data_IF_923086414443
#
_entry.id   IF_923086414443
#
_cell.length_a   1.000
_cell.length_b   1.000
_cell.length_c   1.000
_cell.angle_alpha   90.00
_cell.angle_beta   90.00
_cell.angle_gamma   90.00
#
_symmetry.space_group_name_H-M   'P 1'
#
loop_
_entity.id
_entity.type
_entity.pdbx_description
1 polymer ?
#
# COMPACT_ATOMS: atom_id res chain seq x y z
N UNK A 1 -32.03 5.65 30.92
CA UNK A 1 -32.15 6.27 29.62
C UNK A 1 -30.62 5.57 29.22
N UNK A 2 -31.19 4.11 28.07
CA UNK A 2 -30.03 3.22 27.73
C UNK A 2 -29.65 3.54 26.55
N UNK A 3 -28.27 4.05 26.46
CA UNK A 3 -27.50 3.72 25.70
C UNK A 3 -26.85 2.42 24.86
N UNK A 4 -26.93 1.67 23.86
CA UNK A 4 -26.92 0.45 23.23
C UNK A 4 -25.45 0.25 23.44
N UNK A 5 -24.49 -0.24 23.96
CA UNK A 5 -22.93 -0.64 23.50
C UNK A 5 -22.93 -1.14 22.29
N UNK A 6 -22.14 -0.67 21.54
CA UNK A 6 -21.86 -1.60 20.40
C UNK A 6 -20.77 -2.68 20.45
N UNK A 7 -20.81 -3.81 20.16
CA UNK A 7 -20.36 -4.88 20.41
C UNK A 7 -19.42 -4.69 19.00
N UNK A 8 -18.29 -4.40 18.76
CA UNK A 8 -17.14 -4.76 17.60
C UNK A 8 -16.85 -5.87 18.19
N UNK A 9 -17.66 -6.75 17.08
CA UNK A 9 -17.16 -7.98 16.77
C UNK A 9 -15.80 -8.03 16.10
N UNK A 10 -14.91 -8.65 16.85
CA UNK A 10 -13.71 -8.76 16.44
C UNK A 10 -14.07 -9.95 15.00
N UNK A 11 -13.78 -9.70 13.65
CA UNK A 11 -13.69 -10.66 12.56
C UNK A 11 -12.26 -11.12 12.59
N UNK A 12 -12.59 -12.51 13.12
CA UNK A 12 -11.17 -13.58 13.24
C UNK A 12 -11.11 -13.83 11.98
N UNK A 13 -10.11 -12.83 11.09
CA UNK A 13 -9.77 -13.68 9.90
C UNK A 13 -8.93 -14.09 9.85
N UNK A 14 -8.91 -15.71 9.79
CA UNK A 14 -7.95 -16.89 9.75
C UNK A 14 -7.68 -16.43 8.11
N UNK A 15 -6.64 -16.03 7.64
CA UNK A 15 -6.01 -16.08 6.61
C UNK A 15 -5.12 -17.41 6.40
N UNK A 16 -6.09 -18.48 6.31
CA UNK A 16 -5.10 -19.20 5.66
C UNK A 16 -5.16 -19.01 4.28
N UNK A 17 -3.85 -19.84 4.00
CA UNK A 17 -3.12 -19.39 1.97
C UNK A 17 -4.18 -20.16 1.40
N UNK A 18 -4.62 -19.64 0.62
CA UNK A 18 -5.29 -20.50 -0.16
C UNK A 18 -4.47 -21.84 -0.97
N UNK A 19 -5.20 -22.82 -1.34
CA UNK A 19 -4.61 -23.62 -1.60
C UNK A 19 -2.88 -23.53 -2.94
N UNK A 20 -2.55 -24.50 -2.49
CA UNK A 20 -1.16 -24.63 -3.50
C UNK A 20 -1.05 -23.59 -4.63
N UNK A 21 -0.26 -22.77 -4.57
CA UNK A 21 0.16 -21.88 -5.94
C UNK A 21 0.05 -23.12 -6.93
N UNK A 22 -0.81 -22.90 -8.35
CA UNK A 22 -0.51 -23.92 -8.84
C UNK A 22 0.06 -23.50 -10.23
N UNK A 23 1.07 -23.89 -10.70
CA UNK A 23 1.58 -23.27 -12.04
C UNK A 23 1.20 -22.97 -13.23
N UNK A 24 -0.54 -23.41 -13.19
CA UNK A 24 -1.44 -23.21 -14.37
C UNK A 24 -2.00 -21.57 -14.20
N UNK A 25 -1.45 -21.33 -13.20
CA UNK A 25 -2.09 -19.51 -12.44
C UNK A 25 -1.18 -18.70 -13.28
N UNK A 26 0.37 -18.62 -13.91
CA UNK A 26 1.38 -18.25 -13.86
C UNK A 26 1.85 -18.35 -15.30
N UNK A 27 1.88 -17.19 -16.22
CA UNK A 27 3.24 -17.53 -17.68
C UNK A 27 4.18 -17.84 -17.54
N UNK A 28 4.78 -18.96 -17.33
CA UNK A 28 6.36 -19.17 -17.36
C UNK A 28 6.54 -18.19 -18.14
N UNK A 29 7.54 -17.56 -17.85
CA UNK A 29 8.62 -16.48 -18.73
C UNK A 29 9.99 -17.53 -18.85
N UNK A 30 11.02 -16.78 -19.00
CA UNK A 30 12.56 -17.78 -19.99
C UNK A 30 13.40 -17.65 -18.21
N UNK A 31 13.79 -18.91 -18.71
CA UNK A 31 14.86 -19.55 -17.64
C UNK A 31 15.69 -18.48 -17.60
N UNK A 32 16.41 -17.75 -16.33
CA UNK A 32 16.88 -16.76 -16.09
C UNK A 32 18.05 -17.31 -15.87
N UNK A 33 18.50 -18.37 -15.52
CA UNK A 33 20.25 -19.33 -15.98
C UNK A 33 20.32 -20.65 -15.13
N UNK A 34 20.79 -21.25 -15.15
CA UNK A 34 21.68 -22.89 -15.05
C UNK A 34 22.71 -22.86 -14.04
N UNK A 35 22.50 -21.68 -13.27
CA UNK A 35 23.63 -21.44 -12.21
C UNK A 35 23.44 -22.32 -10.60
N UNK A 36 24.29 -21.98 -9.51
CA UNK A 36 24.51 -23.04 -8.45
C UNK A 36 22.88 -22.90 -7.28
N UNK A 37 22.22 -21.68 -7.83
CA UNK A 37 20.48 -21.56 -7.26
C UNK A 37 19.68 -22.43 -7.98
N UNK A 38 20.02 -23.37 -9.02
CA UNK A 38 19.11 -24.11 -10.02
C UNK A 38 18.30 -23.26 -10.94
N UNK A 39 17.79 -23.79 -11.64
CA UNK A 39 16.95 -23.60 -12.79
C UNK A 39 15.69 -22.17 -11.81
N UNK A 40 16.02 -21.14 -12.29
CA UNK A 40 14.83 -20.08 -11.54
C UNK A 40 14.26 -19.79 -13.27
N UNK A 41 12.71 -19.61 -13.32
CA UNK A 41 12.31 -18.96 -14.15
C UNK A 41 11.38 -17.51 -13.78
N UNK A 42 10.98 -16.84 -14.42
CA UNK A 42 10.25 -15.84 -14.10
C UNK A 42 8.51 -16.30 -14.43
N UNK A 43 7.58 -15.71 -13.69
CA UNK A 43 6.05 -15.95 -13.51
C UNK A 43 5.63 -15.03 -13.33
N UNK A 44 4.82 -14.90 -14.25
CA UNK A 44 3.61 -13.62 -14.13
C UNK A 44 2.40 -14.07 -14.00
N UNK A 45 1.49 -13.58 -13.35
CA UNK A 45 0.14 -13.69 -13.59
C UNK A 45 -0.60 -13.77 -14.52
N UNK A 46 -1.40 -14.57 -15.45
CA UNK A 46 -1.93 -14.58 -16.51
C UNK A 46 -2.74 -13.77 -16.77
N UNK A 47 -3.53 -13.33 -15.64
CA UNK A 47 -4.78 -12.16 -15.92
C UNK A 47 -4.36 -11.04 -14.84
N UNK A 48 -3.14 -10.71 -14.68
CA UNK A 48 -2.56 -9.44 -13.69
C UNK A 48 -3.00 -9.47 -12.61
N UNK A 49 -3.54 -8.01 -12.48
CA UNK A 49 -4.06 -7.61 -11.63
C UNK A 49 -5.13 -8.52 -11.39
N UNK A 50 -6.21 -8.96 -12.09
CA UNK A 50 -7.46 -9.65 -11.49
C UNK A 50 -7.36 -10.78 -11.22
N UNK A 51 -6.25 -11.64 -11.07
CA UNK A 51 -5.77 -12.72 -10.01
C UNK A 51 -6.20 -12.28 -8.80
N UNK A 52 -4.91 -11.14 -8.81
CA UNK A 52 -4.44 -10.70 -7.27
C UNK A 52 -6.11 -10.25 -6.75
N UNK A 53 -6.66 -9.25 -7.16
CA UNK A 53 -8.05 -9.01 -6.90
C UNK A 53 -9.35 -10.36 -6.69
N UNK A 54 -9.01 -11.16 -6.83
CA UNK A 54 -10.02 -12.29 -6.66
C UNK A 54 -9.26 -13.21 -5.75
N UNK A 55 -8.14 -13.00 -5.42
CA UNK A 55 -7.93 -13.95 -4.44
C UNK A 55 -8.22 -14.05 -3.20
N UNK A 56 -8.55 -15.12 -2.71
CA UNK A 56 -8.92 -15.45 -1.04
C UNK A 56 -8.56 -14.99 0.10
N UNK A 57 -7.48 -13.96 -0.23
CA UNK A 57 -6.87 -13.30 0.50
C UNK A 57 -7.92 -11.96 0.68
N UNK A 58 -7.99 -11.62 -0.67
CA UNK A 58 -8.98 -10.46 -0.38
C UNK A 58 -10.70 -10.74 -0.69
N UNK A 59 -11.26 -11.41 0.14
CA UNK A 59 -12.64 -12.26 -0.10
C UNK A 59 -13.23 -11.27 1.10
N UNK A 60 -14.22 -10.53 0.25
CA UNK A 60 -14.57 -9.64 1.26
C UNK A 60 -14.08 -8.44 1.21
N UNK A 61 -13.55 -7.98 -0.10
CA UNK A 61 -12.72 -6.48 -0.22
C UNK A 61 -13.62 -5.88 -1.34
N UNK A 62 -14.57 -5.00 -0.76
CA UNK A 62 -15.21 -4.38 -2.11
C UNK A 62 -13.82 -3.14 -2.65
N UNK A 63 -13.37 -3.42 -4.37
CA UNK A 63 -12.19 -2.93 -4.87
C UNK A 63 -12.96 -1.43 -4.60
N UNK A 64 -14.38 -1.10 -5.55
CA UNK A 64 -15.25 0.13 -5.98
C UNK A 64 -15.21 1.02 -4.60
N UNK A 65 -15.77 0.19 -3.43
CA UNK A 65 -16.22 0.84 -1.87
C UNK A 65 -14.29 1.79 -1.44
N UNK A 66 -13.85 0.74 -1.68
CA UNK A 66 -12.46 0.95 -1.26
C UNK A 66 -11.52 2.25 -2.11
N UNK A 67 -11.68 2.29 -3.22
CA UNK A 67 -11.25 3.25 -4.43
C UNK A 67 -12.28 4.99 -3.71
N UNK A 68 -13.48 4.51 -3.93
CA UNK A 68 -14.01 5.78 -3.09
C UNK A 68 -13.93 5.92 -1.77
N UNK A 69 -13.06 5.49 -0.87
CA UNK A 69 -12.80 5.86 0.43
C UNK A 69 -13.92 5.63 1.33
N UNK A 70 -14.74 5.09 0.92
CA UNK A 70 -16.17 4.49 1.54
C UNK A 70 -16.08 4.10 2.89
N UNK A 71 -15.58 2.84 3.11
CA UNK A 71 -14.81 1.94 4.12
C UNK A 71 -14.01 2.46 5.06
N UNK A 72 -14.27 2.71 6.67
CA UNK A 72 -13.66 3.42 7.56
C UNK A 72 -12.46 2.65 7.76
N UNK A 73 -11.44 2.74 7.91
CA UNK A 73 -9.90 3.24 7.85
C UNK A 73 -9.90 1.60 9.17
N UNK A 74 -9.26 0.83 9.78
CA UNK A 74 -8.91 0.49 10.58
C UNK A 74 -8.04 0.70 11.54
N UNK A 75 -7.22 1.49 11.64
CA UNK A 75 -6.72 2.31 12.17
C UNK A 75 -6.88 4.20 11.78
N UNK A 76 -7.42 4.69 12.26
CA UNK A 76 -7.35 6.31 12.49
C UNK A 76 -6.54 6.46 13.49
N UNK A 77 -5.58 7.62 12.88
CA UNK A 77 -4.65 8.23 13.33
C UNK A 77 -4.96 9.67 14.57
N UNK A 78 -4.35 9.59 15.50
CA UNK A 78 -5.07 10.91 16.64
C UNK A 78 -4.23 12.07 15.74
N UNK A 79 -5.02 13.03 15.59
CA UNK A 79 -4.73 14.30 15.36
C UNK A 79 -5.33 15.33 16.17
N UNK A 80 -4.22 16.27 16.90
CA UNK A 80 -5.32 17.41 17.81
C UNK A 80 -5.54 18.45 16.93
N UNK A 81 -4.52 19.13 16.10
CA UNK A 81 -4.46 20.15 15.03
C UNK A 81 -4.02 20.15 13.89
N UNK A 82 -4.66 21.26 12.99
CA UNK A 82 -4.04 21.54 11.96
C UNK A 82 -2.48 21.27 11.56
N UNK A 83 -1.89 21.59 12.23
CA UNK A 83 -0.16 21.50 12.41
C UNK A 83 0.34 20.65 13.18
N UNK A 84 -0.40 19.50 13.81
CA UNK A 84 -0.09 18.32 14.38
C UNK A 84 0.98 17.67 13.84
N UNK A 85 2.12 17.54 14.52
CA UNK A 85 3.35 16.72 13.88
C UNK A 85 3.69 15.60 14.84
N UNK A 86 2.47 15.07 15.58
CA UNK A 86 2.86 14.25 16.87
C UNK A 86 2.64 12.93 16.59
N UNK A 87 2.41 12.60 15.27
CA UNK A 87 2.85 10.97 13.92
C UNK A 87 4.19 11.09 13.44
N UNK A 88 4.88 12.17 13.28
CA UNK A 88 5.87 12.39 12.81
C UNK A 88 7.17 12.02 14.00
N UNK A 89 8.22 11.17 13.49
CA UNK A 89 9.83 10.64 14.42
C UNK A 89 10.30 12.53 13.84
N UNK A 90 10.93 12.53 15.49
CA UNK A 90 11.62 13.84 15.82
C UNK A 90 12.80 14.14 15.25
N UNK A 91 12.86 14.87 14.06
CA UNK A 91 14.19 14.76 12.80
C UNK A 91 14.73 16.31 13.72
N UNK A 92 16.31 16.02 14.06
CA UNK A 92 17.17 17.46 14.70
C UNK A 92 16.70 18.70 13.48
N UNK A 93 16.48 19.76 13.60
CA UNK A 93 16.48 20.74 12.44
C UNK A 93 17.75 20.79 11.84
N UNK A 94 17.47 20.98 10.21
CA UNK A 94 18.58 21.25 9.35
C UNK A 94 19.49 22.69 10.13
N UNK A 95 20.59 22.47 10.03
CA UNK A 95 21.63 23.04 10.81
C UNK A 95 22.10 23.96 9.36
N UNK A 96 22.36 23.63 8.61
CA UNK A 96 22.08 24.10 6.81
C UNK A 96 20.96 25.53 6.61
N UNK A 97 21.61 26.68 6.45
CA UNK A 97 20.68 27.78 6.45
C UNK A 97 20.06 27.34 4.89
N UNK A 98 18.96 27.61 5.21
CA UNK A 98 18.13 27.67 3.64
C UNK A 98 18.73 28.36 2.76
N UNK A 99 18.86 27.68 1.52
CA UNK A 99 19.61 27.93 0.08
C UNK A 99 18.43 29.14 -0.36
N UNK A 100 18.91 30.41 0.22
CA UNK A 100 18.02 31.80 -0.98
C UNK A 100 18.51 31.55 -2.09
N UNK A 101 17.06 31.38 -2.73
CA UNK A 101 17.21 31.33 -4.54
C UNK A 101 17.72 33.04 -4.79
N UNK A 102 18.96 32.49 -5.46
CA UNK A 102 19.86 33.72 -6.35
C UNK A 102 18.61 34.05 -7.43
N UNK A 103 17.94 35.20 -6.95
CA UNK A 103 17.04 35.58 -8.37
C UNK A 103 17.63 36.44 -9.31
N UNK A 104 17.78 35.61 -10.72
CA UNK A 104 18.85 36.18 -11.71
C UNK A 104 17.71 36.68 -12.63
N UNK A 105 16.52 37.47 -12.38
CA UNK A 105 16.16 38.12 -13.16
C UNK A 105 15.11 36.94 -14.34
N UNK A 106 15.32 36.26 -14.03
CA UNK A 106 14.24 34.86 -14.51
C UNK A 106 13.76 34.20 -13.77
N UNK A 107 12.61 34.16 -13.83
CA UNK A 107 11.63 32.98 -13.48
C UNK A 107 11.93 31.74 -13.80
N UNK A 108 12.40 30.81 -12.80
CA UNK A 108 12.91 29.39 -13.01
C UNK A 108 11.51 28.36 -13.25
N UNK A 109 10.41 29.36 -13.17
CA UNK A 109 9.44 28.42 -13.16
C UNK A 109 8.05 28.87 -14.36
N UNK A 110 8.43 29.74 -14.65
CA UNK A 110 7.74 29.95 -15.93
C UNK A 110 7.96 29.28 -17.10
N UNK A 111 7.94 28.48 -17.58
CA UNK A 111 7.24 27.20 -18.32
C UNK A 111 6.67 25.80 -17.90
N UNK A 112 6.87 25.67 -16.20
CA UNK A 112 6.56 24.83 -15.67
C UNK A 112 4.48 24.66 -15.29
#
# INVERSE_FOLDING_TARGET
MATPDATASAVKSSHKFAAPLDGSQFDMGVTLGTGSFGRVRFATHKNGVEDIKKHKFFTGVNWEDLLARKGAAPIIPRVGTANDTSNFDPYPDSMEDAIVPVYNGKDPFAEF
#
